data_IF_611694598121
#
_entry.id   IF_611694598121
#
_cell.length_a   1.000
_cell.length_b   1.000
_cell.length_c   1.000
_cell.angle_alpha   90.00
_cell.angle_beta   90.00
_cell.angle_gamma   90.00
#
_symmetry.space_group_name_H-M   'P 1'
#
loop_
_entity.id
_entity.type
_entity.pdbx_description
1 polymer ?
#
# COMPACT_ATOMS: atom_id res chain seq x y z
N UNK A 1 -6.06 8.79 31.70
CA UNK A 1 -7.54 9.43 30.84
C UNK A 1 -7.00 9.45 29.59
N UNK A 2 -7.59 8.35 28.95
CA UNK A 2 -7.23 7.78 27.84
C UNK A 2 -7.67 8.65 26.20
N UNK A 3 -6.62 9.37 26.10
CA UNK A 3 -6.80 9.78 24.96
C UNK A 3 -7.22 9.35 23.19
N UNK A 4 -7.71 7.91 23.23
CA UNK A 4 -8.34 7.04 22.72
C UNK A 4 -9.52 7.40 22.34
N UNK A 5 -10.48 8.62 22.89
CA UNK A 5 -11.98 8.66 22.32
C UNK A 5 -11.96 9.69 21.46
N UNK A 6 -11.55 10.24 20.67
CA UNK A 6 -11.27 11.02 19.76
C UNK A 6 -10.90 11.03 18.24
N UNK A 7 -10.72 9.57 18.38
CA UNK A 7 -10.89 8.90 17.07
C UNK A 7 -12.33 8.58 16.06
N UNK A 8 -12.69 9.65 15.67
CA UNK A 8 -14.38 9.02 14.62
C UNK A 8 -14.03 8.15 13.98
N UNK A 9 -13.44 7.19 13.41
CA UNK A 9 -12.79 6.24 12.67
C UNK A 9 -12.03 5.36 13.29
N UNK A 10 -12.46 4.13 13.80
CA UNK A 10 -11.11 3.11 13.42
C UNK A 10 -10.92 2.21 12.28
N UNK A 11 -9.84 1.99 12.45
CA UNK A 11 -9.43 1.49 11.53
C UNK A 11 -9.48 -0.25 11.48
N UNK A 12 -10.38 -0.68 10.49
CA UNK A 12 -10.34 -2.04 10.42
C UNK A 12 -9.47 -2.83 9.94
N UNK A 13 -8.82 -3.81 10.99
CA UNK A 13 -8.36 -5.00 10.47
C UNK A 13 -8.82 -6.06 9.45
N UNK A 14 -7.71 -6.51 8.57
CA UNK A 14 -8.86 -8.04 7.63
C UNK A 14 -10.05 -7.66 7.56
N UNK A 15 -10.35 -6.69 6.86
CA UNK A 15 -11.72 -6.36 6.24
C UNK A 15 -12.26 -7.85 5.33
N UNK A 16 -13.35 -8.19 4.67
CA UNK A 16 -13.98 -8.85 3.55
C UNK A 16 -13.54 -8.65 2.55
N UNK A 17 -13.57 -7.23 2.67
CA UNK A 17 -13.14 -6.59 0.98
C UNK A 17 -11.93 -5.51 1.08
N UNK A 18 -11.37 -4.84 0.58
CA UNK A 18 -10.99 -3.71 0.74
C UNK A 18 -11.29 -3.21 -0.61
N UNK A 19 -11.76 -2.16 -0.28
CA UNK A 19 -12.48 -1.15 -1.30
C UNK A 19 -11.33 0.50 -1.55
N UNK A 20 -11.05 0.09 -2.88
CA UNK A 20 -10.00 1.27 -3.26
C UNK A 20 -10.41 2.29 -4.53
N UNK A 21 -11.41 3.50 -3.55
CA UNK A 21 -11.95 4.65 -4.79
C UNK A 21 -10.55 5.27 -5.23
N UNK A 22 -10.59 5.18 -6.80
CA UNK A 22 -9.60 6.34 -7.20
C UNK A 22 -10.37 7.75 -8.57
N UNK A 23 -9.92 8.74 -8.03
CA UNK A 23 -10.21 9.46 -9.27
C UNK A 23 -9.39 9.57 -10.35
N UNK A 24 -9.77 9.64 -11.26
CA UNK A 24 -9.15 9.53 -12.24
C UNK A 24 -9.53 10.46 -13.57
N UNK A 25 -8.47 11.29 -14.29
CA UNK A 25 -8.74 12.26 -15.47
C UNK A 25 -8.70 11.93 -16.74
N UNK A 26 -9.51 11.64 -17.63
CA UNK A 26 -9.47 11.43 -18.94
C UNK A 26 -10.45 12.38 -19.87
N UNK A 27 -9.28 12.80 -20.83
CA UNK A 27 -9.83 13.88 -21.82
C UNK A 27 -10.29 15.20 -21.11
N UNK A 28 -10.33 15.30 -20.39
CA UNK A 28 -10.36 16.65 -19.33
C UNK A 28 -11.88 16.71 -18.23
N UNK A 29 -11.89 15.42 -18.63
CA UNK A 29 -13.11 14.79 -17.67
C UNK A 29 -12.94 13.96 -16.29
N UNK A 30 -13.54 14.39 -15.05
CA UNK A 30 -13.02 13.72 -13.58
C UNK A 30 -14.03 12.39 -13.80
N UNK A 31 -13.13 11.01 -13.35
CA UNK A 31 -14.16 10.10 -12.86
C UNK A 31 -14.16 9.31 -12.24
N UNK A 32 -14.90 8.79 -11.00
CA UNK A 32 -14.41 8.02 -10.12
C UNK A 32 -14.34 6.71 -10.38
N UNK A 33 -13.53 5.86 -10.10
CA UNK A 33 -13.87 4.38 -10.45
C UNK A 33 -13.17 3.41 -8.96
N UNK A 34 -13.36 2.43 -8.97
CA UNK A 34 -13.08 1.93 -7.54
C UNK A 34 -12.83 0.22 -7.93
N UNK A 35 -11.73 0.24 -7.42
CA UNK A 35 -10.88 -1.43 -7.38
C UNK A 35 -11.61 -2.05 -6.04
N UNK A 36 -12.30 -3.29 -5.99
CA UNK A 36 -12.62 -4.17 -5.02
C UNK A 36 -11.34 -5.13 -4.92
N UNK A 37 -10.72 -5.31 -3.95
CA UNK A 37 -9.79 -6.27 -3.58
C UNK A 37 -9.87 -6.80 -2.49
N UNK A 38 -9.13 -8.47 -2.60
CA UNK A 38 -9.64 -9.38 -1.17
C UNK A 38 -8.19 -8.45 -0.27
N UNK A 39 -8.48 -8.49 0.88
CA UNK A 39 -6.81 -8.71 1.61
C UNK A 39 -5.83 -9.70 0.98
N UNK A 40 -4.77 -8.69 1.53
CA UNK A 40 -3.81 -9.36 0.93
C UNK A 40 -2.84 -10.30 2.38
N UNK A 41 -2.90 -11.47 1.47
CA UNK A 41 -2.32 -12.62 2.66
C UNK A 41 -0.86 -11.53 2.63
N UNK A 42 -0.05 -12.53 4.12
CA UNK A 42 1.18 -12.53 4.39
C UNK A 42 2.40 -12.89 3.02
N UNK A 43 1.71 -13.86 2.24
CA UNK A 43 2.40 -14.41 1.15
C UNK A 43 2.55 -13.70 0.01
N UNK A 44 1.51 -12.73 -0.42
CA UNK A 44 1.32 -11.58 -0.98
C UNK A 44 1.98 -10.42 -0.97
N UNK A 45 2.09 -9.96 0.40
CA UNK A 45 3.51 -9.41 0.55
C UNK A 45 5.34 -9.32 0.43
N UNK A 46 5.06 -10.53 0.91
CA UNK A 46 6.47 -11.10 0.96
C UNK A 46 6.92 -11.06 -0.28
N UNK A 47 6.09 -11.69 -1.90
CA UNK A 47 6.16 -11.84 -3.10
C UNK A 47 6.37 -10.17 -3.48
N UNK A 48 5.31 -9.42 -2.96
CA UNK A 48 5.11 -8.17 -3.52
C UNK A 48 6.49 -7.58 -2.88
N UNK A 49 6.64 -7.02 -2.10
CA UNK A 49 8.60 -6.76 -1.48
C UNK A 49 9.63 -7.59 -2.07
N UNK A 50 9.61 -8.91 -2.13
CA UNK A 50 11.15 -9.68 -3.02
C UNK A 50 11.08 -8.86 -4.43
N UNK A 51 9.47 -8.22 -5.34
CA UNK A 51 9.98 -7.99 -6.38
C UNK A 51 10.11 -6.32 -6.63
N UNK A 52 10.21 -5.66 -5.28
CA UNK A 52 10.71 -4.27 -5.13
C UNK A 52 11.94 -4.18 -5.41
N UNK A 53 12.56 -5.08 -4.82
CA UNK A 53 13.97 -5.17 -4.44
C UNK A 53 15.09 -4.29 -5.39
N UNK A 54 15.64 -3.40 -5.71
CA UNK A 54 16.35 -2.79 -6.43
C UNK A 54 17.31 -4.10 -6.82
N UNK A 55 17.79 -4.36 -8.19
CA UNK A 55 18.99 -4.74 -8.62
C UNK A 55 19.80 -3.68 -9.60
N UNK A 56 21.01 -4.11 -8.99
CA UNK A 56 21.96 -2.95 -9.55
C UNK A 56 22.70 -3.93 -10.24
N UNK A 57 22.89 -3.37 -11.44
CA UNK A 57 23.75 -3.89 -12.36
C UNK A 57 25.01 -3.18 -13.05
N UNK A 58 26.06 -4.01 -12.87
CA UNK A 58 27.18 -3.50 -13.65
C UNK A 58 27.19 -3.64 -15.31
N UNK A 59 27.40 -2.39 -15.68
CA UNK A 59 27.28 -2.17 -17.27
C UNK A 59 28.98 -2.61 -17.65
N UNK A 60 29.45 -3.69 -17.92
CA UNK A 60 30.49 -3.97 -18.94
C UNK A 60 31.11 -3.18 -20.12
N UNK A 61 32.09 -2.97 -20.41
CA UNK A 61 32.59 -2.51 -21.56
C UNK A 61 33.26 -0.61 -21.39
N UNK A 62 32.86 0.10 -20.63
CA UNK A 62 33.80 1.48 -20.23
C UNK A 62 34.78 1.16 -19.57
N UNK A 63 35.17 1.99 -20.10
CA UNK A 63 36.68 2.59 -19.13
C UNK A 63 36.64 2.75 -17.88
N UNK A 64 35.39 3.87 -17.49
CA UNK A 64 34.66 3.83 -16.24
C UNK A 64 33.90 2.97 -15.87
N UNK A 65 33.71 2.70 -14.19
CA UNK A 65 32.59 1.60 -13.68
C UNK A 65 31.43 2.24 -14.20
N UNK A 66 30.41 1.80 -14.63
CA UNK A 66 28.84 2.20 -14.78
C UNK A 66 28.01 1.58 -14.49
N UNK A 67 26.74 1.83 -13.65
CA UNK A 67 25.76 1.03 -12.80
C UNK A 67 24.16 1.20 -13.50
N UNK A 68 23.30 0.20 -13.27
CA UNK A 68 22.13 0.99 -13.65
C UNK A 68 21.46 0.16 -12.49
N UNK A 69 20.14 0.40 -12.23
CA UNK A 69 19.32 0.76 -11.12
C UNK A 69 17.85 0.19 -12.00
N UNK A 70 17.77 -0.81 -11.60
CA UNK A 70 16.60 -1.17 -12.18
C UNK A 70 15.78 -1.74 -11.15
N UNK A 71 14.68 -1.10 -11.42
CA UNK A 71 13.18 -0.60 -10.41
C UNK A 71 12.08 -1.42 -10.65
N UNK A 72 11.82 -2.20 -10.24
CA UNK A 72 10.47 -3.79 -11.13
C UNK A 72 9.26 -2.73 -10.08
N UNK A 73 9.01 -1.98 -9.75
CA UNK A 73 8.26 -1.24 -8.67
C UNK A 73 6.65 -1.40 -9.64
N UNK A 74 6.34 -1.02 -10.78
CA UNK A 74 5.42 -1.33 -12.27
C UNK A 74 4.85 -2.90 -12.23
N UNK A 75 5.83 -3.60 -12.26
CA UNK A 75 5.66 -4.99 -12.80
C UNK A 75 5.37 -5.92 -11.11
N UNK A 76 5.60 -5.21 -10.04
CA UNK A 76 5.45 -5.91 -8.67
C UNK A 76 3.92 -5.59 -8.45
N UNK A 77 3.52 -4.24 -8.80
CA UNK A 77 2.40 -3.59 -8.50
C UNK A 77 1.57 -4.42 -9.68
N UNK A 78 1.73 -4.48 -10.67
CA UNK A 78 0.72 -5.13 -11.50
C UNK A 78 0.38 -7.07 -10.58
N UNK A 79 1.53 -7.40 -10.57
CA UNK A 79 1.35 -9.01 -10.24
C UNK A 79 0.69 -8.88 -8.51
N UNK A 80 0.78 -7.90 -7.92
CA UNK A 80 0.15 -7.97 -6.52
C UNK A 80 -1.45 -7.25 -7.03
N UNK A 81 -1.60 -6.30 -7.85
CA UNK A 81 -3.10 -5.99 -8.11
C UNK A 81 -3.41 -7.00 -8.75
N UNK A 82 -3.40 -7.86 -9.91
CA UNK A 82 -3.52 -8.92 -10.63
C UNK A 82 -3.93 -10.63 -9.19
N UNK A 83 -3.39 -10.46 -8.32
CA UNK A 83 -3.55 -11.56 -7.15
C UNK A 83 -4.91 -11.51 -6.55
N UNK A 84 -5.05 -9.77 -6.64
CA UNK A 84 -5.81 -9.06 -5.44
C UNK A 84 -7.18 -8.93 -5.77
N UNK A 85 -7.13 -8.39 -6.99
CA UNK A 85 -8.63 -7.89 -7.95
C UNK A 85 -9.71 -8.80 -7.83
N UNK A 86 -10.79 -8.66 -7.32
CA UNK A 86 -11.96 -9.07 -7.54
C UNK A 86 -12.97 -8.90 -8.93
N UNK A 87 -12.86 -7.62 -8.42
CA UNK A 87 -13.94 -6.63 -9.77
C UNK A 87 -13.68 -5.23 -9.66
N UNK A 88 -14.07 -4.47 -10.65
CA UNK A 88 -13.71 -2.84 -10.61
C UNK A 88 -14.94 -2.17 -11.09
N UNK A 89 -15.05 -1.11 -10.25
CA UNK A 89 -16.49 -0.53 -11.29
C UNK A 89 -16.34 0.56 -11.11
N UNK A 90 -16.85 1.37 -12.51
CA UNK A 90 -16.98 2.60 -12.64
C UNK A 90 -16.61 2.63 -14.19
N UNK A 91 -16.01 1.74 -14.47
CA UNK A 91 -15.49 1.41 -16.09
C UNK A 91 -16.58 1.09 -17.16
N UNK A 92 -16.25 1.67 -18.30
CA UNK A 92 -17.17 1.63 -19.25
C UNK A 92 -16.52 0.74 -20.53
N UNK A 93 -16.67 -0.62 -20.96
CA UNK A 93 -16.38 -1.42 -22.00
C UNK A 93 -16.81 -0.61 -23.00
N UNK A 94 -15.50 -0.69 -23.98
CA UNK A 94 -16.01 -0.35 -25.15
C UNK A 94 -17.23 -1.97 -26.02
N UNK A 95 -18.39 -0.74 -26.37
CA UNK A 95 -19.65 -1.50 -27.07
C UNK A 95 -18.25 -2.91 -27.97
N UNK A 96 -18.57 -3.82 -27.93
CA UNK A 96 -18.10 -4.87 -28.90
C UNK A 96 -19.27 -5.43 -30.13
N UNK A 97 -20.85 -4.50 -29.80
CA UNK A 97 -21.62 -5.26 -30.69
C UNK A 97 -21.26 -4.17 -31.43
N UNK A 98 -20.39 -3.94 -32.30
CA UNK A 98 -19.78 -3.38 -33.70
C UNK A 98 -19.29 -3.80 -34.96
N UNK A 99 -19.43 -5.24 -34.54
CA UNK A 99 -18.90 -5.96 -36.37
C UNK A 99 -19.97 -6.27 -37.00
N UNK A 100 -20.97 -5.52 -37.68
CA UNK A 100 -21.84 -5.51 -38.12
C UNK A 100 -21.82 -5.03 -39.53
N UNK A 101 -20.79 -5.50 -40.55
CA UNK A 101 -20.53 -5.55 -42.17
C UNK A 101 -21.81 -5.50 -42.86
N UNK A 102 -22.73 -4.74 -42.99
CA UNK A 102 -23.88 -4.74 -43.90
C UNK A 102 -24.59 -3.30 -43.39
N UNK A 103 -24.13 -2.55 -44.07
CA UNK A 103 -25.40 -2.40 -45.46
C UNK A 103 -25.92 -1.19 -45.71
N UNK A 104 -25.40 -0.15 -46.14
CA UNK A 104 -26.07 0.72 -46.96
C UNK A 104 -26.90 1.81 -46.21
N UNK A 105 -26.75 3.32 -46.65
CA UNK A 105 -27.84 4.28 -47.23
C UNK A 105 -29.35 4.09 -46.78
N UNK A 106 -29.69 4.91 -46.15
CA UNK A 106 -30.95 5.40 -45.50
C UNK A 106 -31.16 6.99 -45.11
N UNK A 107 -31.28 7.48 -45.50
CA UNK A 107 -31.94 9.21 -44.61
C UNK A 107 -32.75 8.90 -43.25
N UNK A 108 -31.98 9.68 -42.25
CA UNK A 108 -33.16 10.66 -42.31
C UNK A 108 -33.78 10.37 -40.65
N UNK A 109 -33.57 10.23 -39.11
CA UNK A 109 -34.58 10.86 -38.27
C UNK A 109 -34.11 11.24 -36.88
N UNK A 110 -33.92 12.42 -36.47
CA UNK A 110 -33.54 12.91 -35.48
C UNK A 110 -33.78 11.93 -34.00
N UNK A 111 -33.12 11.22 -32.70
CA UNK A 111 -33.80 10.48 -31.80
C UNK A 111 -32.68 10.91 -30.64
N UNK A 112 -33.65 11.45 -29.47
CA UNK A 112 -33.66 11.75 -28.31
C UNK A 112 -31.91 10.75 -27.73
N UNK A 113 -31.32 11.34 -26.38
CA UNK A 113 -30.04 11.33 -25.87
C UNK A 113 -29.77 9.82 -25.32
N UNK A 114 -28.61 8.91 -25.60
CA UNK A 114 -28.51 7.95 -24.80
C UNK A 114 -28.38 8.29 -23.61
N UNK A 115 -29.32 7.46 -22.75
CA UNK A 115 -29.07 7.02 -21.28
C UNK A 115 -28.00 5.65 -21.23
N UNK A 116 -26.42 6.17 -20.95
CA UNK A 116 -25.61 5.07 -20.72
C UNK A 116 -26.13 4.33 -20.20
N UNK A 117 -25.82 3.03 -19.59
CA UNK A 117 -26.34 2.03 -18.68
C UNK A 117 -25.22 2.29 -17.85
N UNK A 118 -25.44 1.96 -16.25
CA UNK A 118 -24.33 1.79 -15.39
C UNK A 118 -24.20 0.59 -15.25
N UNK A 119 -23.24 -0.10 -15.88
CA UNK A 119 -22.77 -1.91 -15.61
C UNK A 119 -22.25 -2.12 -14.39
N UNK A 120 -23.37 -2.69 -13.94
CA UNK A 120 -22.49 -3.36 -12.22
C UNK A 120 -22.82 -5.03 -13.00
N UNK A 121 -21.42 -5.55 -13.29
CA UNK A 121 -21.02 -6.54 -13.21
C UNK A 121 -20.54 -7.56 -12.57
N UNK A 122 -21.75 -8.51 -11.70
CA UNK A 122 -21.10 -9.52 -10.80
C UNK A 122 -20.56 -10.82 -11.89
N UNK A 123 -20.29 -11.41 -11.64
CA UNK A 123 -19.28 -12.68 -12.17
C UNK A 123 -20.92 -13.53 -12.29
N UNK A 124 -20.67 -14.17 -13.76
CA UNK A 124 -21.86 -14.93 -14.41
C UNK A 124 -22.53 -14.27 -15.80
N UNK A 125 -21.70 -14.71 -16.52
CA UNK A 125 -22.08 -15.16 -18.23
C UNK A 125 -22.13 -14.46 -19.37
N UNK A 126 -22.01 -15.05 -20.34
CA UNK A 126 -22.19 -15.00 -21.74
C UNK A 126 -21.04 -13.94 -22.53
N UNK A 127 -20.28 -13.99 -23.55
CA UNK A 127 -20.25 -13.53 -24.40
C UNK A 127 -19.16 -12.73 -24.84
N UNK A 128 -18.20 -12.72 -24.66
CA UNK A 128 -17.23 -12.06 -25.23
C UNK A 128 -15.65 -12.32 -24.13
N UNK A 129 -14.46 -13.37 -24.36
CA UNK A 129 -13.93 -13.22 -23.49
C UNK A 129 -12.54 -12.06 -23.06
N UNK A 130 -13.01 -11.29 -23.66
CA UNK A 130 -11.46 -9.93 -23.50
C UNK A 130 -11.53 -10.01 -21.63
N UNK A 131 -10.22 -10.64 -21.09
CA UNK A 131 -9.83 -10.37 -19.76
C UNK A 131 -9.82 -8.78 -19.52
N UNK A 132 -10.98 -8.79 -19.06
CA UNK A 132 -11.49 -7.37 -18.50
C UNK A 132 -10.48 -6.13 -17.58
N UNK A 133 -9.43 -7.51 -16.97
CA UNK A 133 -7.93 -7.09 -16.20
C UNK A 133 -7.22 -6.25 -17.39
N UNK A 134 -6.76 -6.92 -18.09
CA UNK A 134 -6.05 -6.43 -19.33
C UNK A 134 -6.03 -4.96 -20.09
N UNK A 135 -7.19 -4.30 -19.81
CA UNK A 135 -8.34 -3.31 -20.44
C UNK A 135 -7.96 -2.27 -19.10
N UNK A 136 -7.76 -2.79 -18.06
CA UNK A 136 -8.04 -1.83 -17.19
C UNK A 136 -5.67 -1.03 -17.10
N UNK A 137 -6.09 0.32 -17.19
CA UNK A 137 -4.83 1.08 -17.41
C UNK A 137 -3.97 0.67 -16.32
N UNK A 138 -2.59 0.70 -16.44
CA UNK A 138 -1.47 -0.02 -15.65
C UNK A 138 -1.03 0.78 -14.83
N UNK A 139 -1.41 2.38 -14.77
CA UNK A 139 -1.60 3.51 -13.61
C UNK A 139 -2.59 3.67 -13.01
N UNK A 140 -3.56 2.67 -12.86
CA UNK A 140 -5.04 2.25 -12.51
C UNK A 140 -4.34 1.60 -11.50
N UNK A 141 -4.21 -0.04 -11.57
CA UNK A 141 -3.31 -0.99 -11.10
C UNK A 141 -2.65 -0.70 -10.10
N UNK A 142 -1.50 0.46 -10.70
CA UNK A 142 -0.60 0.53 -9.89
C UNK A 142 -0.66 1.76 -8.48
N UNK A 143 -1.80 2.57 -8.86
CA UNK A 143 -2.70 3.45 -7.92
C UNK A 143 -3.21 2.69 -7.03
N UNK A 144 -4.13 1.64 -7.35
CA UNK A 144 -4.96 0.84 -6.67
C UNK A 144 -3.86 -0.01 -5.52
N UNK A 145 -2.41 -0.49 -5.96
CA UNK A 145 -1.80 -1.01 -5.10
C UNK A 145 -0.88 -0.28 -3.89
N UNK A 146 -0.99 1.17 -4.69
CA UNK A 146 -0.22 2.38 -3.65
C UNK A 146 -1.39 2.65 -2.44
N UNK A 147 -2.22 2.26 -3.01
CA UNK A 147 -3.36 2.85 -1.63
C UNK A 147 -3.34 1.74 -0.48
N UNK A 148 -3.23 0.54 -0.72
CA UNK A 148 -3.18 -0.46 0.13
C UNK A 148 -1.50 -0.32 0.97
N UNK A 149 -0.19 1.06 0.38
CA UNK A 149 0.69 0.57 0.78
C UNK A 149 0.87 2.20 1.64
N UNK A 150 -0.25 2.87 2.05
CA UNK A 150 -0.59 3.88 2.77
C UNK A 150 -0.62 3.35 3.92
N UNK A 151 0.40 3.52 4.63
CA UNK A 151 0.87 3.66 6.18
C UNK A 151 2.38 4.38 6.24
N UNK A 152 2.06 5.24 7.55
CA UNK A 152 3.57 6.19 7.88
C UNK A 152 3.36 5.96 8.82
N UNK A 153 4.37 6.58 9.50
CA UNK A 153 4.87 6.80 10.95
C UNK A 153 3.97 7.95 11.06
N UNK A 154 3.20 8.44 12.21
CA UNK A 154 3.25 9.60 12.30
C UNK A 154 4.01 10.76 12.89
N UNK A 155 4.05 12.20 11.93
CA UNK A 155 4.70 13.48 12.54
C UNK A 155 4.84 13.46 14.05
N UNK A 156 5.95 12.70 14.60
CA UNK A 156 6.47 13.38 15.98
C UNK A 156 5.82 14.38 16.12
N UNK A 157 4.73 14.81 16.71
CA UNK A 157 4.12 15.50 17.62
C UNK A 157 5.71 15.42 18.88
N UNK A 158 6.33 17.60 18.22
CA UNK A 158 7.80 17.24 18.78
C UNK A 158 8.00 16.91 20.36
N UNK A 159 8.67 15.83 20.28
CA UNK A 159 8.88 15.23 21.47
C UNK A 159 8.49 15.82 22.97
N UNK A 160 7.53 15.17 23.27
CA UNK A 160 7.02 15.60 24.32
C UNK A 160 7.58 16.36 25.98
N UNK A 161 7.04 17.38 26.00
CA UNK A 161 7.42 18.97 26.91
C UNK A 161 8.73 18.94 27.15
N UNK A 162 9.34 17.79 28.10
CA UNK A 162 10.67 17.72 27.95
C UNK A 162 11.88 17.11 27.36
N UNK A 163 11.67 16.94 25.94
CA UNK A 163 12.57 16.04 25.05
C UNK A 163 13.53 15.28 25.91
N UNK A 164 13.06 14.16 27.34
CA UNK A 164 14.34 13.39 27.17
C UNK A 164 13.91 12.00 27.55
N UNK A 165 14.66 11.23 26.25
CA UNK A 165 14.21 9.80 26.31
C UNK A 165 14.39 8.85 27.94
N UNK A 166 13.38 8.39 27.88
CA UNK A 166 13.15 7.43 29.36
C UNK A 166 13.83 6.06 28.96
N UNK A 167 15.02 6.42 30.13
CA UNK A 167 15.81 5.04 30.30
C UNK A 167 14.82 4.26 31.01
N UNK A 168 14.46 3.39 30.76
CA UNK A 168 13.24 2.06 31.34
C UNK A 168 12.31 2.87 31.34
N UNK A 169 11.64 3.30 29.98
CA UNK A 169 10.65 2.81 29.93
C UNK A 169 9.84 1.48 29.62
N UNK A 170 8.66 1.62 30.08
CA UNK A 170 7.93 0.00 30.62
C UNK A 170 7.76 -0.40 29.38
N UNK A 171 6.99 0.47 27.99
CA UNK A 171 6.43 0.46 26.42
C UNK A 171 7.01 1.28 25.73
N UNK A 172 7.65 1.42 24.88
CA UNK A 172 7.29 2.18 23.83
C UNK A 172 6.32 2.62 22.61
N UNK A 173 5.54 3.61 22.50
CA UNK A 173 4.88 3.89 21.50
C UNK A 173 4.83 4.68 20.35
N UNK A 174 4.32 3.91 19.66
CA UNK A 174 4.75 4.00 18.21
C UNK A 174 3.65 4.55 17.34
N UNK A 175 3.16 5.90 16.74
CA UNK A 175 1.28 6.27 16.41
C UNK A 175 2.22 6.25 14.54
N UNK A 176 0.94 5.70 14.16
CA UNK A 176 0.81 5.60 12.55
C UNK A 176 -0.21 6.30 11.67
N UNK A 177 0.11 6.65 11.10
CA UNK A 177 -0.96 7.31 9.74
C UNK A 177 -1.57 6.70 8.41
N UNK A 178 -2.75 6.04 8.57
CA UNK A 178 -3.04 5.03 7.27
C UNK A 178 -3.69 6.01 6.83
N UNK A 179 -3.89 5.43 5.35
CA UNK A 179 -5.31 5.26 4.84
C UNK A 179 -5.41 4.51 3.93
N UNK A 180 -6.96 4.11 4.09
CA UNK A 180 -7.73 2.62 3.52
C UNK A 180 -9.57 3.58 3.08
N UNK A 181 -9.74 2.98 2.24
CA UNK A 181 -11.50 2.53 1.71
C UNK A 181 -11.88 4.23 1.63
N UNK A 182 -10.23 5.25 0.78
CA UNK A 182 -10.66 6.85 1.05
C UNK A 182 -11.14 7.36 2.40
N UNK A 183 -10.58 6.73 3.57
CA UNK A 183 -10.75 7.34 4.28
C UNK A 183 -9.21 7.72 4.89
N UNK A 184 -9.18 8.37 5.91
CA UNK A 184 -7.82 8.77 6.64
C UNK A 184 -7.61 7.90 8.12
N UNK A 185 -7.00 7.63 8.25
CA UNK A 185 -7.34 7.06 10.12
C UNK A 185 -5.63 7.70 10.68
N UNK A 186 -5.86 8.75 11.45
CA UNK A 186 -4.96 9.00 12.29
C UNK A 186 -4.60 8.56 13.48
N UNK A 187 -3.57 8.58 14.00
CA UNK A 187 -3.00 7.96 15.30
C UNK A 187 -3.53 7.00 15.82
N UNK A 188 -3.38 5.91 14.70
CA UNK A 188 -2.91 4.29 14.96
C UNK A 188 -2.12 4.31 15.99
N UNK A 189 -2.14 3.70 16.69
CA UNK A 189 -1.20 3.64 18.22
C UNK A 189 -0.56 2.55 18.36
N UNK A 190 0.78 2.03 18.37
CA UNK A 190 1.19 0.56 18.83
C UNK A 190 1.69 0.62 19.81
N UNK A 191 1.58 0.23 21.01
CA UNK A 191 2.30 -0.44 22.02
C UNK A 191 3.33 -1.08 21.96
N UNK A 192 4.80 -1.43 21.80
CA UNK A 192 5.58 -2.34 21.85
C UNK A 192 6.40 -2.41 23.58
N UNK A 193 6.78 -3.31 23.89
CA UNK A 193 8.31 -3.63 24.96
C UNK A 193 9.48 -2.90 24.53
N UNK A 194 10.06 -2.37 25.25
CA UNK A 194 11.14 -1.94 25.28
C UNK A 194 12.41 -2.59 24.00
N UNK A 195 12.59 -2.28 23.06
CA UNK A 195 13.63 -3.14 22.38
C UNK A 195 14.83 -3.94 22.86
N UNK A 196 14.96 -4.79 23.19
CA UNK A 196 16.29 -5.37 23.46
C UNK A 196 17.80 -5.16 22.74
N UNK A 197 19.17 -4.77 23.59
CA UNK A 197 20.05 -5.05 22.52
C UNK A 197 20.00 -6.04 21.12
N UNK A 198 19.91 -7.61 21.68
CA UNK A 198 19.48 -8.15 20.40
C UNK A 198 18.43 -7.82 19.79
N UNK A 199 17.29 -7.32 20.13
CA UNK A 199 16.47 -7.11 18.98
C UNK A 199 16.94 -6.37 18.09
N UNK A 200 17.82 -5.38 18.79
CA UNK A 200 18.30 -3.73 17.46
C UNK A 200 19.62 -4.06 16.79
N UNK A 201 20.37 -5.24 17.32
CA UNK A 201 21.14 -5.84 16.87
C UNK A 201 20.62 -6.61 15.15
N UNK A 202 19.65 -7.25 15.41
CA UNK A 202 18.87 -8.28 14.49
C UNK A 202 18.72 -7.22 14.03
N UNK A 203 17.47 -6.54 14.16
CA UNK A 203 17.15 -5.16 13.06
C UNK A 203 18.28 -4.57 12.28
N UNK A 204 19.38 -4.23 12.68
CA UNK A 204 20.63 -3.35 12.10
C UNK A 204 21.43 -4.57 11.50
N UNK A 205 21.05 -5.89 11.57
CA UNK A 205 21.66 -6.78 10.60
C UNK A 205 21.18 -6.92 9.52
N UNK A 206 19.76 -6.87 9.96
CA UNK A 206 18.48 -7.41 8.78
C UNK A 206 18.86 -6.08 7.80
N UNK A 207 19.12 -5.03 8.10
CA UNK A 207 19.56 -3.43 6.96
C UNK A 207 20.86 -3.65 6.68
N UNK A 208 22.08 -3.80 6.77
CA UNK A 208 23.27 -4.45 6.83
C UNK A 208 23.31 -5.78 5.88
N UNK A 209 22.53 -6.33 5.85
CA UNK A 209 22.17 -7.59 4.73
C UNK A 209 22.45 -7.14 3.61
N UNK A 210 23.39 -7.14 2.91
CA UNK A 210 23.65 -7.07 1.27
C UNK A 210 24.35 -8.30 0.39
N UNK A 211 23.78 -8.68 -0.37
CA UNK A 211 24.63 -9.58 -0.97
C UNK A 211 25.48 -9.59 -2.67
N UNK A 212 26.41 -9.63 -2.60
CA UNK A 212 27.22 -9.59 -4.12
C UNK A 212 27.26 -10.76 -4.22
N UNK A 213 26.51 -11.03 -5.54
CA UNK A 213 26.77 -12.54 -6.46
C UNK A 213 28.30 -12.38 -7.25
N UNK A 214 29.26 -12.64 -7.16
CA UNK A 214 30.00 -12.61 -8.33
C UNK A 214 30.04 -13.87 -8.69
N UNK A 215 29.78 -14.12 -10.02
CA UNK A 215 30.41 -15.59 -10.46
C UNK A 215 29.32 -15.91 -12.24
N UNK A 216 28.57 -14.20 -12.50
CA UNK A 216 28.03 -14.08 -14.05
C UNK A 216 28.45 -13.34 -14.46
N UNK A 217 28.39 -12.91 -15.64
CA UNK A 217 29.28 -12.25 -16.69
C UNK A 217 29.12 -10.70 -15.90
N UNK A 218 28.31 -9.97 -15.37
CA UNK A 218 28.22 -9.16 -14.47
C UNK A 218 27.63 -9.24 -13.35
N UNK A 219 28.39 -8.54 -12.20
CA UNK A 219 28.27 -8.67 -10.94
C UNK A 219 26.89 -7.84 -10.52
N UNK A 220 26.39 -8.80 -9.41
CA UNK A 220 25.27 -8.07 -8.99
C UNK A 220 25.09 -8.41 -7.58
N UNK A 221 23.96 -6.84 -6.58
CA UNK A 221 24.31 -6.60 -5.78
C UNK A 221 22.62 -7.03 -5.04
N UNK A 222 22.38 -8.15 -4.66
CA UNK A 222 20.92 -8.53 -4.18
C UNK A 222 20.82 -8.19 -2.83
N UNK A 223 19.53 -7.35 -2.97
CA UNK A 223 19.18 -7.42 -1.51
C UNK A 223 17.95 -8.30 -0.81
N UNK A 224 18.53 -9.12 0.15
CA UNK A 224 17.31 -9.95 0.76
C UNK A 224 16.33 -9.69 1.41
N UNK A 225 14.79 -10.35 0.63
CA UNK A 225 13.60 -9.60 1.33
C UNK A 225 13.52 -9.68 2.71
N UNK A 226 12.97 -8.50 3.55
CA UNK A 226 13.26 -8.33 5.01
C UNK A 226 12.19 -8.36 5.84
N UNK A 227 10.98 -8.28 4.85
CA UNK A 227 9.43 -8.34 5.40
C UNK A 227 9.46 -9.48 6.66
N UNK A 228 9.53 -10.33 5.93
CA UNK A 228 9.17 -11.69 7.00
C UNK A 228 10.12 -12.18 8.53
N UNK A 229 11.10 -10.57 8.58
CA UNK A 229 12.11 -10.65 9.59
C UNK A 229 11.31 -9.92 10.60
N UNK A 230 11.02 -8.41 9.69
CA UNK A 230 10.71 -7.99 10.35
C UNK A 230 9.03 -7.98 11.38
N UNK A 231 8.36 -8.34 10.48
CA UNK A 231 7.35 -9.25 10.97
C UNK A 231 7.15 -9.98 12.10
N UNK A 232 8.14 -11.06 11.97
CA UNK A 232 8.78 -11.98 13.05
C UNK A 232 8.98 -10.88 14.37
N UNK A 233 9.81 -9.67 14.23
CA UNK A 233 10.17 -8.89 15.20
C UNK A 233 8.88 -8.09 15.51
N UNK A 234 7.83 -7.25 15.01
CA UNK A 234 6.84 -6.83 15.46
C UNK A 234 5.75 -7.87 16.38
N UNK A 235 5.63 -9.13 16.09
CA UNK A 235 5.20 -9.93 17.09
C UNK A 235 5.35 -10.35 18.13
N UNK A 236 7.20 -10.16 18.03
CA UNK A 236 7.72 -10.84 19.40
C UNK A 236 7.32 -9.57 20.16
N UNK A 237 7.41 -8.13 19.48
CA UNK A 237 7.65 -6.98 20.72
C UNK A 237 6.15 -6.10 20.60
N UNK A 238 5.15 -6.59 19.98
CA UNK A 238 3.90 -6.24 20.49
C UNK A 238 3.05 -6.36 21.89
N UNK A 239 2.63 -5.49 22.68
CA UNK A 239 1.67 -5.50 23.80
C UNK A 239 0.78 -5.10 23.33
N UNK A 240 0.17 -4.29 22.69
CA UNK A 240 -1.19 -4.07 22.34
C UNK A 240 -1.49 -2.92 21.10
N UNK A 241 -2.36 -2.33 20.46
CA UNK A 241 -3.02 -1.44 19.59
C UNK A 241 -3.82 -0.98 19.72
N UNK A 242 -4.19 0.37 19.31
CA UNK A 242 -5.28 1.26 19.62
C UNK A 242 -5.85 1.70 18.41
N UNK A 243 -6.88 2.11 18.37
CA UNK A 243 -7.22 3.04 16.42
C UNK A 243 -7.91 1.76 15.88
N UNK A 244 -7.81 0.65 16.36
CA UNK A 244 -8.16 -0.75 15.36
C UNK A 244 -9.10 -1.01 15.78
N UNK A 245 -9.89 -2.25 14.97
CA UNK A 245 -11.17 -2.58 15.34
C UNK A 245 -10.88 -4.05 14.38
N UNK A 246 -11.61 -5.00 14.68
CA UNK A 246 -12.14 -6.60 14.09
C UNK A 246 -13.15 -6.87 13.98
N UNK A 247 -13.55 -6.35 12.82
CA UNK A 247 -15.31 -7.04 12.17
C UNK A 247 -15.97 -5.95 12.90
N UNK A 248 -15.59 -5.06 12.79
CA UNK A 248 -16.43 -3.54 13.79
C UNK A 248 -15.84 -3.44 15.26
N UNK A 249 -15.60 -4.60 15.50
CA UNK A 249 -15.27 -4.15 17.95
C UNK A 249 -13.86 -4.56 17.98
N UNK A 250 -13.32 -3.79 18.90
CA UNK A 250 -12.34 -3.38 19.39
C UNK A 250 -11.32 -4.66 19.70
N UNK A 251 -10.16 -4.77 19.64
CA UNK A 251 -9.28 -5.79 19.56
C UNK A 251 -9.35 -6.18 21.05
N UNK A 252 -9.75 -7.49 21.20
CA UNK A 252 -9.52 -8.13 22.72
C UNK A 252 -8.10 -7.92 23.05
N UNK A 253 -7.30 -8.14 22.46
CA UNK A 253 -5.99 -8.81 22.93
C UNK A 253 -4.94 -8.49 21.40
N UNK A 254 -3.68 -8.30 21.80
CA UNK A 254 -2.26 -8.41 21.33
C UNK A 254 -2.16 -9.76 20.08
N UNK A 255 -2.69 -10.84 20.48
CA UNK A 255 -2.94 -11.60 19.56
C UNK A 255 -3.96 -11.09 18.84
N UNK A 256 -4.48 -10.69 18.34
CA UNK A 256 -5.45 -10.28 17.70
C UNK A 256 -4.78 -9.22 16.68
N UNK A 257 -4.08 -8.60 17.52
CA UNK A 257 -3.06 -7.22 16.27
C UNK A 257 -1.81 -8.49 15.84
N UNK A 258 -0.97 -9.55 16.40
CA UNK A 258 -0.66 -10.53 15.57
C UNK A 258 -1.29 -11.19 14.32
N UNK A 259 -2.32 -11.33 14.54
CA UNK A 259 -2.98 -12.50 13.64
C UNK A 259 -3.84 -12.19 12.49
N UNK A 260 -4.46 -10.32 12.68
CA UNK A 260 -4.83 -10.22 11.69
C UNK A 260 -3.97 -8.43 11.10
N UNK A 261 -2.84 -7.87 11.93
CA UNK A 261 -2.80 -6.33 11.13
C UNK A 261 -1.64 -7.58 9.93
N UNK A 262 -1.71 -7.07 8.72
CA UNK A 262 -1.54 -6.83 7.47
C UNK A 262 0.52 -6.66 7.49
N UNK A 263 1.28 -7.88 7.10
CA UNK A 263 2.50 -7.66 7.34
C UNK A 263 3.01 -6.10 6.56
N UNK A 264 2.67 -5.34 5.56
CA UNK A 264 2.97 -3.90 5.72
C UNK A 264 3.08 -2.91 6.35
N UNK A 265 2.20 -3.02 7.28
CA UNK A 265 1.47 -2.50 8.45
C UNK A 265 2.75 -2.41 9.56
N UNK A 266 2.95 -3.90 9.59
CA UNK A 266 4.22 -4.52 10.83
C UNK A 266 5.65 -3.86 10.53
N UNK A 267 5.54 -4.09 9.55
CA UNK A 267 6.61 -3.58 8.62
C UNK A 267 7.27 -2.19 9.29
N UNK A 268 6.45 -1.31 9.08
CA UNK A 268 6.28 0.49 9.27
C UNK A 268 6.14 0.35 10.52
N UNK A 269 5.37 -0.21 11.58
CA UNK A 269 5.49 0.09 12.80
C UNK A 269 7.24 -0.48 13.48
N UNK A 270 7.31 -1.90 13.01
CA UNK A 270 8.57 -1.60 13.49
C UNK A 270 9.29 -1.15 13.03
N UNK A 271 10.20 -0.35 11.75
CA UNK A 271 10.85 0.69 11.04
C UNK A 271 10.18 1.94 11.83
N UNK A 272 9.56 2.33 12.21
CA UNK A 272 9.37 3.89 13.32
C UNK A 272 9.84 3.34 14.66
N UNK A 273 9.66 2.29 15.06
CA UNK A 273 9.76 2.19 16.68
C UNK A 273 11.83 1.84 16.17
N UNK A 274 12.37 1.44 15.43
CA UNK A 274 13.31 1.34 15.66
C UNK A 274 14.58 2.43 14.81
N UNK A 275 13.83 2.93 13.84
CA UNK A 275 14.02 4.37 13.15
C UNK A 275 13.92 5.53 13.99
N UNK A 276 13.05 5.95 14.82
CA UNK A 276 12.97 7.21 16.09
C UNK A 276 14.30 7.54 16.11
N UNK A 277 14.76 6.64 16.75
CA UNK A 277 15.93 6.67 17.20
C UNK A 277 17.20 7.16 16.51
N UNK A 278 17.16 7.72 15.22
CA UNK A 278 17.83 7.83 13.90
C UNK A 278 17.69 9.58 13.53
N UNK A 279 16.30 9.84 13.31
CA UNK A 279 15.74 10.98 13.06
C UNK A 279 16.57 11.95 13.40
N UNK A 280 16.92 12.39 14.58
CA UNK A 280 17.54 13.58 15.32
C UNK A 280 19.37 13.84 14.38
N UNK A 281 19.61 12.94 13.54
CA UNK A 281 21.04 13.41 12.85
C UNK A 281 20.71 13.62 11.19
N UNK A 282 19.81 13.90 11.02
CA UNK A 282 19.32 14.29 9.47
C UNK A 282 18.11 14.92 9.21
N UNK A 283 18.40 16.60 8.78
CA UNK A 283 17.18 17.35 8.15
C UNK A 283 17.53 16.59 6.68
N UNK A 284 16.36 17.24 5.93
CA UNK A 284 16.30 17.62 4.73
C UNK A 284 15.61 16.14 4.05
N UNK A 285 14.61 15.56 3.98
CA UNK A 285 13.53 15.63 2.92
C UNK A 285 11.95 15.94 2.68
N UNK A 286 11.84 17.45 2.02
CA UNK A 286 9.87 17.00 2.20
C UNK A 286 9.31 17.06 0.57
N UNK A 287 8.75 15.50 0.96
CA UNK A 287 8.22 15.61 -0.59
C UNK A 287 6.89 14.65 -0.10
N UNK A 288 5.94 14.45 0.95
CA UNK A 288 4.98 13.74 1.44
C UNK A 288 3.54 14.46 1.49
N UNK A 289 3.46 15.85 1.65
CA UNK A 289 2.22 16.74 1.53
C UNK A 289 1.48 16.73 -0.03
N UNK A 290 2.08 15.96 -1.17
CA UNK A 290 1.18 16.50 -2.32
C UNK A 290 0.02 14.89 -2.58
N UNK A 291 0.02 14.36 -1.79
CA UNK A 291 -0.37 12.74 -2.30
C UNK A 291 -2.14 12.75 -1.04
N UNK A 292 -1.90 13.30 -0.29
CA UNK A 292 -2.95 13.16 0.84
C UNK A 292 -3.77 14.66 0.63
N UNK A 293 -3.90 15.57 -0.26
CA UNK A 293 -4.53 16.71 -0.36
C UNK A 293 -5.39 16.23 -1.90
N UNK A 294 -5.05 15.54 -2.68
CA UNK A 294 -5.93 14.68 -3.95
C UNK A 294 -7.34 14.07 -3.25
N UNK A 295 -7.20 13.84 -1.85
CA UNK A 295 -8.00 12.56 -1.42
C UNK A 295 -9.16 13.53 -0.62
N UNK A 296 -9.57 14.67 -0.05
CA UNK A 296 -9.88 15.70 0.50
C UNK A 296 -10.69 16.73 0.51
N UNK A 297 -10.27 17.24 -0.82
CA UNK A 297 -10.88 18.28 -1.00
C UNK A 297 -12.60 17.70 -1.81
N UNK A 298 -13.64 17.59 -1.26
CA UNK A 298 -14.99 17.77 -1.63
C UNK A 298 -15.79 17.10 -1.13
N UNK A 299 -16.35 17.79 0.37
CA UNK A 299 -17.55 17.65 1.15
C UNK A 299 -17.84 19.35 1.41
N UNK A 300 -17.97 20.35 0.79
CA UNK A 300 -18.40 21.45 1.00
C UNK A 300 -19.11 21.93 -0.62
N UNK A 301 -20.43 21.45 -0.03
CA UNK A 301 -21.29 21.93 -1.57
C UNK A 301 -22.45 21.44 -1.54
#
# INVERSE_FOLDING_TARGET
>A
MSDAQNNPKLFELAPAEVVVPLQVTHAGHRYRVCHRLRPPAPDDWYTYEAALQPAVEELGDAAEPSFRLVLRASEAALDLWTRLVRRVEGYVLPNTSGHDFSRADSEGHPHEGPTGGLVSSPAGGVGGNADWRELIPLAHKEAAVRALTLVAPARADAAGPNGFFPLAAEEVRVVLEAAANGAAYPRLAHRFRPPTVEAERRYRRLLADNFIVRGGRTPRTLLPPRLPALTRLYDQLILGVEGYTLRGRPLASSLDAVQNMDAWHKRVAVEALFGGLVAETSHSDASAKESAALFTAETSE
#
